data_IF_994806331016
#
_entry.id   IF_994806331016
#
_cell.length_a   1.000
_cell.length_b   1.000
_cell.length_c   1.000
_cell.angle_alpha   90.00
_cell.angle_beta   90.00
_cell.angle_gamma   90.00
#
_symmetry.space_group_name_H-M   'P 1'
#
loop_
_entity.id
_entity.type
_entity.pdbx_description
1 polymer ?
2 branched ?
3 branched ?
4 non-polymer ?
5 non-polymer ?
6 non-polymer ?
7 water ?
#
# COMPACT_ATOMS: atom_id res chain seq x y z
N UNK A 1 -4.58 2.87 0.98
CA UNK A 1 -4.41 3.86 2.09
C UNK A 1 -4.89 5.23 1.66
N UNK A 2 -5.09 6.07 2.66
CA UNK A 2 -5.35 7.47 2.37
C UNK A 2 -4.06 8.22 2.11
N UNK A 3 -4.15 9.55 2.11
CA UNK A 3 -2.96 10.37 1.75
C UNK A 3 -1.72 10.15 2.61
N UNK A 4 -1.93 10.09 3.91
CA UNK A 4 -0.80 9.98 4.80
C UNK A 4 -0.04 8.66 4.59
N UNK A 5 -0.80 7.57 4.47
CA UNK A 5 -0.13 6.27 4.27
C UNK A 5 0.69 6.26 3.00
N UNK A 6 0.13 6.74 1.90
CA UNK A 6 0.91 6.73 0.64
C UNK A 6 2.10 7.70 0.74
N UNK A 7 1.91 8.83 1.42
CA UNK A 7 3.09 9.75 1.51
C UNK A 7 4.25 9.07 2.28
N UNK A 8 3.91 8.36 3.34
CA UNK A 8 4.89 7.70 4.19
C UNK A 8 5.63 6.67 3.36
N UNK A 9 4.86 5.81 2.69
CA UNK A 9 5.47 4.80 1.86
C UNK A 9 6.39 5.39 0.79
N UNK A 10 5.90 6.43 0.09
CA UNK A 10 6.75 7.02 -0.95
C UNK A 10 7.96 7.77 -0.38
N UNK A 11 7.83 8.38 0.79
CA UNK A 11 8.98 9.09 1.37
C UNK A 11 10.05 8.11 1.75
N UNK A 12 9.65 6.99 2.35
CA UNK A 12 10.61 5.95 2.71
C UNK A 12 11.27 5.41 1.43
N UNK A 13 10.47 5.10 0.42
CA UNK A 13 10.98 4.52 -0.83
C UNK A 13 11.97 5.46 -1.54
N UNK A 14 11.61 6.74 -1.60
CA UNK A 14 12.50 7.60 -2.36
C UNK A 14 13.89 7.71 -1.77
N UNK A 15 14.03 7.58 -0.45
CA UNK A 15 15.36 7.70 0.13
C UNK A 15 16.14 6.41 0.09
N UNK A 16 15.50 5.35 -0.40
CA UNK A 16 16.15 4.05 -0.56
C UNK A 16 16.48 3.70 -2.00
N UNK A 17 16.32 4.65 -2.93
CA UNK A 17 16.63 4.39 -4.34
C UNK A 17 18.11 4.43 -4.59
N UNK A 18 18.57 3.59 -5.51
CA UNK A 18 19.99 3.64 -5.84
C UNK A 18 20.14 4.72 -6.90
N UNK A 19 21.38 5.05 -7.29
CA UNK A 19 21.49 6.17 -8.24
C UNK A 19 20.75 6.00 -9.58
N UNK A 20 20.72 4.81 -10.18
CA UNK A 20 20.01 4.70 -11.49
C UNK A 20 18.50 4.87 -11.35
N UNK A 21 17.93 4.30 -10.31
CA UNK A 21 16.49 4.51 -10.07
C UNK A 21 16.21 5.97 -9.64
N UNK A 22 17.09 6.61 -8.86
CA UNK A 22 16.84 8.00 -8.43
C UNK A 22 16.81 8.88 -9.67
N UNK A 23 17.72 8.60 -10.60
CA UNK A 23 17.79 9.33 -11.86
C UNK A 23 16.52 9.15 -12.70
N UNK A 24 16.10 7.91 -12.88
CA UNK A 24 14.89 7.62 -13.67
C UNK A 24 13.67 8.26 -13.04
N UNK A 25 13.54 8.20 -11.70
CA UNK A 25 12.36 8.83 -11.07
C UNK A 25 12.37 10.35 -11.28
N UNK A 26 13.55 10.96 -11.15
CA UNK A 26 13.59 12.42 -11.34
C UNK A 26 13.20 12.75 -12.78
N UNK A 27 13.62 11.93 -13.75
CA UNK A 27 13.28 12.19 -15.15
C UNK A 27 11.82 11.95 -15.47
N UNK A 28 11.21 10.93 -14.84
CA UNK A 28 9.81 10.63 -15.10
C UNK A 28 8.81 11.53 -14.35
N UNK A 29 9.18 12.15 -13.24
CA UNK A 29 8.22 12.99 -12.54
C UNK A 29 7.95 14.29 -13.29
N UNK A 30 6.72 14.80 -13.24
CA UNK A 30 6.49 16.07 -13.96
C UNK A 30 7.15 17.23 -13.19
N UNK A 31 7.39 18.35 -13.87
CA UNK A 31 8.02 19.48 -13.20
C UNK A 31 7.28 19.92 -11.95
N UNK A 32 5.94 19.84 -11.96
CA UNK A 32 5.16 20.30 -10.83
C UNK A 32 5.39 19.55 -9.50
N UNK A 33 5.91 18.33 -9.60
CA UNK A 33 6.19 17.52 -8.42
C UNK A 33 7.43 17.98 -7.68
N UNK A 34 8.20 18.87 -8.28
CA UNK A 34 9.42 19.36 -7.68
C UNK A 34 10.36 18.26 -7.21
N UNK A 35 10.43 17.18 -7.97
CA UNK A 35 11.33 16.10 -7.66
C UNK A 35 10.88 15.12 -6.57
N UNK A 36 9.69 15.35 -6.00
CA UNK A 36 9.23 14.55 -4.84
C UNK A 36 8.19 13.52 -5.25
N UNK A 37 8.54 12.23 -5.30
CA UNK A 37 7.59 11.19 -5.65
C UNK A 37 6.37 11.25 -4.74
N UNK A 38 6.57 11.54 -3.46
CA UNK A 38 5.43 11.50 -2.55
C UNK A 38 4.40 12.60 -2.81
N UNK A 39 4.74 13.59 -3.65
CA UNK A 39 3.75 14.60 -3.91
C UNK A 39 2.68 14.05 -4.86
N UNK A 40 2.95 12.91 -5.52
CA UNK A 40 2.00 12.33 -6.50
C UNK A 40 1.61 10.89 -6.16
N UNK A 41 1.89 10.46 -4.95
CA UNK A 41 1.54 9.07 -4.62
C UNK A 41 0.04 8.80 -4.44
N UNK A 42 -0.79 9.85 -4.52
CA UNK A 42 -2.26 9.68 -4.48
C UNK A 42 -2.86 9.91 -5.88
N UNK A 43 -2.01 10.20 -6.87
CA UNK A 43 -2.49 10.45 -8.23
C UNK A 43 -3.37 9.32 -8.71
N UNK A 44 -2.99 8.08 -8.42
CA UNK A 44 -3.86 7.00 -8.90
C UNK A 44 -5.27 7.09 -8.35
N UNK A 45 -5.43 7.53 -7.10
CA UNK A 45 -6.80 7.62 -6.59
C UNK A 45 -7.61 8.70 -7.34
N UNK A 46 -6.92 9.68 -7.90
CA UNK A 46 -7.59 10.75 -8.62
C UNK A 46 -7.97 10.45 -10.06
N UNK A 47 -7.68 9.26 -10.55
CA UNK A 47 -8.12 8.89 -11.90
C UNK A 47 -9.05 7.65 -11.87
N UNK A 48 -9.56 7.32 -10.68
CA UNK A 48 -10.45 6.17 -10.55
C UNK A 48 -11.71 6.33 -11.47
N UNK A 49 -12.16 7.57 -11.68
CA UNK A 49 -13.35 7.80 -12.55
C UNK A 49 -12.98 8.22 -13.96
N UNK A 50 -11.94 9.02 -14.10
CA UNK A 50 -11.49 9.36 -15.43
C UNK A 50 -10.99 8.10 -16.15
N UNK A 51 -10.37 7.19 -15.42
CA UNK A 51 -9.89 5.92 -16.00
C UNK A 51 -10.66 4.89 -15.20
N UNK A 52 -11.92 4.64 -15.59
CA UNK A 52 -12.72 3.77 -14.75
C UNK A 52 -12.27 2.30 -14.68
N UNK A 53 -11.56 1.88 -15.72
CA UNK A 53 -11.02 0.55 -15.84
C UNK A 53 -9.94 0.41 -14.75
N UNK A 54 -9.51 1.52 -14.16
CA UNK A 54 -8.44 1.40 -13.15
C UNK A 54 -8.97 1.17 -11.72
N UNK A 55 -10.27 1.37 -11.47
CA UNK A 55 -10.78 1.27 -10.11
C UNK A 55 -10.54 -0.07 -9.40
N UNK A 56 -10.76 -1.21 -10.11
CA UNK A 56 -10.55 -2.51 -9.47
C UNK A 56 -9.08 -2.83 -9.24
N UNK A 57 -8.19 -2.04 -9.85
CA UNK A 57 -6.75 -2.30 -9.76
C UNK A 57 -6.21 -1.91 -8.39
N UNK A 58 -7.02 -1.30 -7.54
CA UNK A 58 -6.51 -0.89 -6.21
C UNK A 58 -6.62 -1.95 -5.16
N UNK A 59 -7.32 -3.06 -5.42
CA UNK A 59 -7.48 -4.03 -4.33
C UNK A 59 -7.65 -5.46 -4.91
N UNK A 60 -7.81 -6.41 -4.00
CA UNK A 60 -8.08 -7.83 -4.33
C UNK A 60 -9.24 -8.25 -3.48
N UNK A 61 -10.25 -8.87 -4.09
CA UNK A 61 -11.39 -9.40 -3.33
C UNK A 61 -11.18 -10.92 -3.17
N UNK A 62 -11.31 -11.43 -1.95
CA UNK A 62 -11.14 -12.88 -1.76
C UNK A 62 -12.40 -13.48 -1.11
N UNK A 63 -12.48 -14.84 -1.06
CA UNK A 63 -13.63 -15.48 -0.41
C UNK A 63 -13.41 -15.21 1.10
N UNK A 64 -14.39 -15.56 1.93
CA UNK A 64 -14.23 -15.38 3.36
C UNK A 64 -13.32 -16.46 3.96
N UNK A 65 -12.00 -16.30 3.84
CA UNK A 65 -11.03 -17.25 4.41
C UNK A 65 -9.72 -16.50 4.45
N UNK A 66 -8.63 -17.02 5.04
CA UNK A 66 -7.38 -16.24 5.11
C UNK A 66 -6.39 -16.61 4.03
N UNK A 67 -6.94 -16.86 2.87
CA UNK A 67 -6.20 -17.35 1.74
C UNK A 67 -6.19 -16.43 0.53
N UNK A 68 -5.05 -16.35 -0.17
CA UNK A 68 -4.99 -15.59 -1.44
C UNK A 68 -4.25 -16.44 -2.48
N UNK A 69 -4.85 -16.55 -3.68
CA UNK A 69 -4.25 -17.27 -4.81
C UNK A 69 -4.48 -16.42 -6.06
N UNK A 70 -3.42 -16.07 -6.78
CA UNK A 70 -3.56 -15.22 -7.97
C UNK A 70 -4.59 -15.76 -8.98
N UNK A 71 -4.43 -17.02 -9.35
CA UNK A 71 -5.37 -17.50 -10.37
C UNK A 71 -6.83 -17.48 -9.93
N UNK A 72 -7.08 -17.72 -8.65
CA UNK A 72 -8.46 -17.71 -8.13
C UNK A 72 -9.02 -16.31 -7.90
N UNK A 73 -8.20 -15.44 -7.31
CA UNK A 73 -8.69 -14.11 -6.89
C UNK A 73 -8.36 -12.88 -7.70
N UNK A 74 -7.36 -12.97 -8.54
CA UNK A 74 -6.98 -11.79 -9.28
C UNK A 74 -7.82 -11.67 -10.54
N UNK A 75 -8.98 -11.04 -10.38
CA UNK A 75 -9.94 -10.84 -11.46
C UNK A 75 -10.91 -9.76 -10.97
N UNK A 76 -11.56 -9.06 -11.88
CA UNK A 76 -12.46 -8.04 -11.41
C UNK A 76 -13.88 -8.62 -11.31
N UNK A 77 -14.87 -7.77 -11.07
CA UNK A 77 -16.24 -8.22 -10.92
C UNK A 77 -16.76 -8.96 -12.19
N UNK A 78 -16.20 -8.61 -13.35
CA UNK A 78 -16.62 -9.23 -14.61
C UNK A 78 -15.95 -10.56 -14.82
N UNK A 79 -14.96 -10.86 -13.99
CA UNK A 79 -14.25 -12.12 -14.11
C UNK A 79 -13.00 -12.02 -14.95
N UNK A 80 -12.67 -10.83 -15.44
CA UNK A 80 -11.46 -10.68 -16.26
C UNK A 80 -10.21 -10.90 -15.40
N UNK A 81 -9.44 -11.93 -15.74
CA UNK A 81 -8.23 -12.28 -14.99
C UNK A 81 -7.18 -11.17 -15.04
N UNK A 82 -6.47 -10.99 -13.92
CA UNK A 82 -5.43 -9.98 -13.90
C UNK A 82 -5.85 -8.60 -13.46
N UNK A 83 -7.15 -8.35 -13.32
CA UNK A 83 -7.59 -7.02 -12.96
C UNK A 83 -7.77 -6.85 -11.45
N UNK A 84 -6.63 -6.75 -10.77
CA UNK A 84 -6.62 -6.55 -9.30
C UNK A 84 -5.24 -5.92 -9.05
N UNK A 85 -5.00 -5.50 -7.79
CA UNK A 85 -3.72 -4.82 -7.52
C UNK A 85 -2.47 -5.66 -7.82
N UNK A 86 -2.52 -6.98 -7.62
CA UNK A 86 -1.30 -7.79 -7.95
C UNK A 86 -1.07 -7.77 -9.45
N UNK A 87 -2.14 -7.97 -10.22
CA UNK A 87 -1.98 -7.89 -11.68
C UNK A 87 -1.54 -6.51 -12.17
N UNK A 88 -1.97 -5.44 -11.51
CA UNK A 88 -1.59 -4.09 -11.90
C UNK A 88 -0.09 -3.92 -11.64
N UNK A 89 0.35 -4.44 -10.50
CA UNK A 89 1.76 -4.29 -10.19
C UNK A 89 2.64 -5.02 -11.24
N UNK A 90 2.25 -6.22 -11.63
CA UNK A 90 3.00 -6.91 -12.69
C UNK A 90 2.95 -6.11 -13.97
N UNK A 91 1.76 -5.59 -14.30
CA UNK A 91 1.61 -4.80 -15.55
C UNK A 91 2.51 -3.58 -15.62
N UNK A 92 2.43 -2.70 -14.61
CA UNK A 92 3.17 -1.48 -14.63
C UNK A 92 4.66 -1.65 -14.38
N UNK A 93 5.04 -2.66 -13.60
CA UNK A 93 6.48 -2.89 -13.43
C UNK A 93 7.07 -3.37 -14.78
N UNK A 94 6.33 -4.21 -15.48
CA UNK A 94 6.84 -4.67 -16.80
C UNK A 94 6.97 -3.48 -17.74
N UNK A 95 6.02 -2.57 -17.72
CA UNK A 95 6.12 -1.39 -18.61
C UNK A 95 7.37 -0.56 -18.30
N UNK A 96 7.72 -0.43 -17.01
CA UNK A 96 8.88 0.38 -16.67
C UNK A 96 10.21 -0.26 -17.07
N UNK A 97 10.20 -1.53 -17.36
CA UNK A 97 11.47 -2.18 -17.77
C UNK A 97 11.84 -1.62 -19.15
N UNK A 98 10.90 -0.98 -19.83
CA UNK A 98 11.20 -0.41 -21.14
C UNK A 98 11.83 0.96 -21.06
N UNK A 99 11.92 1.53 -19.86
CA UNK A 99 12.45 2.89 -19.74
C UNK A 99 13.87 3.03 -20.29
N UNK A 100 14.01 4.04 -21.16
CA UNK A 100 15.23 4.44 -21.88
C UNK A 100 16.16 3.28 -22.23
N UNK A 108 2.41 1.02 -26.79
CA UNK A 108 3.40 1.76 -25.94
C UNK A 108 2.75 2.67 -24.91
N UNK A 109 3.45 2.80 -23.79
CA UNK A 109 2.85 3.43 -22.63
C UNK A 109 3.46 4.69 -22.08
N UNK A 110 2.62 5.40 -21.33
CA UNK A 110 3.01 6.61 -20.68
C UNK A 110 3.79 6.09 -19.46
N UNK A 111 5.13 6.27 -19.40
CA UNK A 111 5.85 5.72 -18.24
C UNK A 111 5.75 6.58 -16.99
N UNK A 112 5.35 7.85 -17.11
CA UNK A 112 5.10 8.68 -15.93
C UNK A 112 3.90 8.04 -15.23
N UNK A 113 2.84 7.72 -15.98
CA UNK A 113 1.71 7.03 -15.34
C UNK A 113 2.11 5.68 -14.75
N UNK A 114 2.94 4.90 -15.45
CA UNK A 114 3.36 3.59 -14.91
C UNK A 114 4.07 3.78 -13.60
N UNK A 115 4.96 4.76 -13.51
CA UNK A 115 5.69 5.02 -12.23
C UNK A 115 4.69 5.41 -11.12
N UNK A 116 3.71 6.27 -11.45
CA UNK A 116 2.77 6.69 -10.42
C UNK A 116 1.80 5.54 -10.03
N UNK A 117 1.44 4.69 -10.99
CA UNK A 117 0.57 3.57 -10.67
C UNK A 117 1.41 2.57 -9.82
N UNK A 118 2.64 2.26 -10.25
CA UNK A 118 3.44 1.29 -9.45
C UNK A 118 3.63 1.79 -8.02
N UNK A 119 3.90 3.09 -7.85
CA UNK A 119 4.13 3.65 -6.49
C UNK A 119 2.86 3.56 -5.64
N UNK A 120 1.72 3.95 -6.21
CA UNK A 120 0.48 3.85 -5.43
C UNK A 120 0.06 2.36 -5.15
N UNK A 121 0.09 1.52 -6.17
CA UNK A 121 -0.33 0.13 -6.01
C UNK A 121 0.58 -0.68 -5.09
N UNK A 122 1.88 -0.39 -5.08
CA UNK A 122 2.75 -1.10 -4.13
C UNK A 122 2.29 -0.71 -2.72
N UNK A 123 1.83 0.54 -2.57
CA UNK A 123 1.33 0.93 -1.28
C UNK A 123 0.02 0.20 -0.97
N UNK A 124 -0.96 0.24 -1.89
CA UNK A 124 -2.25 -0.36 -1.61
C UNK A 124 -2.18 -1.85 -1.34
N UNK A 125 -1.28 -2.57 -2.03
CA UNK A 125 -1.24 -4.02 -1.81
C UNK A 125 -0.74 -4.36 -0.39
N UNK A 126 -0.20 -3.36 0.33
CA UNK A 126 0.23 -3.56 1.71
C UNK A 126 -0.82 -3.16 2.76
N UNK A 127 -1.94 -2.57 2.32
CA UNK A 127 -3.03 -2.22 3.27
C UNK A 127 -3.79 -3.55 3.43
N UNK A 128 -3.84 -4.12 4.66
CA UNK A 128 -4.54 -5.40 4.84
C UNK A 128 -5.92 -5.50 4.25
N UNK A 129 -6.70 -4.45 4.44
CA UNK A 129 -8.07 -4.50 3.89
C UNK A 129 -8.16 -4.24 2.40
N UNK A 130 -7.03 -4.03 1.74
CA UNK A 130 -7.10 -4.02 0.28
C UNK A 130 -6.91 -5.44 -0.28
N UNK A 131 -6.75 -6.44 0.59
CA UNK A 131 -6.65 -7.86 0.12
C UNK A 131 -7.56 -8.56 1.15
N UNK A 132 -8.86 -8.44 0.92
CA UNK A 132 -9.76 -8.98 1.91
C UNK A 132 -11.07 -9.38 1.27
N UNK A 133 -12.09 -9.53 2.11
CA UNK A 133 -13.34 -10.13 1.65
C UNK A 133 -14.24 -9.40 0.68
N UNK A 134 -14.60 -10.08 -0.38
CA UNK A 134 -15.53 -9.48 -1.33
C UNK A 134 -16.88 -9.22 -0.58
N UNK A 135 -17.22 -10.11 0.34
CA UNK A 135 -18.54 -10.02 1.00
C UNK A 135 -18.84 -8.74 1.81
N UNK A 136 -17.78 -8.10 2.31
CA UNK A 136 -17.97 -6.82 3.00
C UNK A 136 -17.19 -5.67 2.31
N UNK A 137 -16.86 -5.89 1.03
CA UNK A 137 -16.17 -4.90 0.19
C UNK A 137 -14.95 -4.40 0.92
N UNK A 138 -14.16 -5.37 1.39
CA UNK A 138 -12.92 -5.01 2.08
C UNK A 138 -13.11 -4.20 3.35
N UNK A 139 -14.17 -4.52 4.10
CA UNK A 139 -14.48 -3.84 5.34
C UNK A 139 -15.23 -2.53 5.12
N UNK A 140 -15.51 -2.17 3.88
CA UNK A 140 -16.22 -0.91 3.66
C UNK A 140 -17.67 -0.92 4.18
N UNK A 141 -18.26 -2.12 4.27
CA UNK A 141 -19.63 -2.24 4.76
C UNK A 141 -19.73 -2.53 6.24
N UNK A 142 -18.59 -2.60 6.96
CA UNK A 142 -18.59 -2.84 8.41
C UNK A 142 -18.57 -1.47 9.08
N UNK A 143 -19.72 -1.06 9.59
CA UNK A 143 -19.87 0.26 10.19
C UNK A 143 -19.68 0.20 11.69
N UNK A 144 -18.72 0.99 12.19
CA UNK A 144 -18.41 1.03 13.60
C UNK A 144 -18.20 2.50 13.99
N UNK A 145 -17.57 2.73 15.13
CA UNK A 145 -17.23 4.08 15.54
C UNK A 145 -15.72 4.04 15.79
N UNK A 146 -15.02 5.09 15.37
CA UNK A 146 -13.59 5.22 15.67
C UNK A 146 -13.68 6.27 16.78
N UNK A 147 -13.38 5.90 18.02
CA UNK A 147 -13.60 6.79 19.16
C UNK A 147 -15.05 7.28 19.09
N UNK A 148 -15.32 8.59 19.08
CA UNK A 148 -16.73 9.01 19.11
C UNK A 148 -17.42 9.20 17.76
N UNK A 149 -16.71 8.98 16.66
CA UNK A 149 -17.26 9.24 15.37
C UNK A 149 -17.56 8.01 14.54
N UNK A 150 -18.60 8.10 13.73
CA UNK A 150 -18.92 6.99 12.82
C UNK A 150 -17.80 6.79 11.77
N UNK A 151 -17.47 5.53 11.48
CA UNK A 151 -16.47 5.24 10.45
C UNK A 151 -16.68 3.78 10.00
N UNK A 152 -16.21 3.44 8.82
CA UNK A 152 -16.26 2.03 8.42
C UNK A 152 -14.86 1.45 8.68
N UNK A 153 -14.78 0.12 8.76
CA UNK A 153 -13.50 -0.46 9.12
C UNK A 153 -12.44 -0.24 8.04
N UNK A 154 -12.84 -0.22 6.78
CA UNK A 154 -11.87 0.01 5.71
C UNK A 154 -11.20 1.38 5.89
N UNK A 155 -12.00 2.39 6.15
CA UNK A 155 -11.48 3.76 6.34
C UNK A 155 -10.60 3.88 7.57
N UNK A 156 -10.89 3.08 8.59
CA UNK A 156 -10.08 3.08 9.80
C UNK A 156 -8.67 2.66 9.42
N UNK A 157 -8.55 1.62 8.60
CA UNK A 157 -7.21 1.19 8.16
C UNK A 157 -6.58 2.08 7.10
N UNK A 158 -7.35 2.65 6.19
CA UNK A 158 -6.71 3.52 5.19
C UNK A 158 -6.23 4.82 5.85
N UNK A 159 -7.05 5.31 6.78
CA UNK A 159 -6.82 6.65 7.38
C UNK A 159 -6.87 6.90 8.88
N UNK A 160 -7.90 6.39 9.60
CA UNK A 160 -8.03 6.86 10.99
C UNK A 160 -6.90 6.47 11.91
N UNK A 161 -6.41 5.23 11.79
CA UNK A 161 -5.30 4.82 12.68
C UNK A 161 -4.09 5.72 12.48
N UNK A 162 -3.70 5.92 11.22
CA UNK A 162 -2.56 6.77 10.94
C UNK A 162 -2.82 8.20 11.39
N UNK A 163 -3.99 8.72 11.09
CA UNK A 163 -4.25 10.12 11.47
C UNK A 163 -4.24 10.31 12.97
N UNK A 164 -4.80 9.35 13.69
CA UNK A 164 -4.84 9.47 15.16
C UNK A 164 -3.41 9.38 15.66
N UNK A 165 -2.60 8.45 15.12
CA UNK A 165 -1.21 8.39 15.60
C UNK A 165 -0.46 9.71 15.29
N UNK A 166 -0.66 10.24 14.09
CA UNK A 166 0.03 11.50 13.71
C UNK A 166 -0.29 12.64 14.67
N UNK A 167 -1.56 12.75 15.05
CA UNK A 167 -1.94 13.82 15.97
C UNK A 167 -1.49 13.54 17.42
N UNK A 168 -1.89 12.37 17.91
CA UNK A 168 -1.69 12.06 19.32
C UNK A 168 -0.29 11.64 19.70
N UNK A 169 0.30 10.75 18.91
CA UNK A 169 1.63 10.28 19.27
C UNK A 169 2.74 11.11 18.67
N UNK A 170 2.50 11.72 17.50
CA UNK A 170 3.58 12.48 16.87
C UNK A 170 3.36 14.01 16.86
N UNK A 171 2.39 14.47 17.65
CA UNK A 171 2.19 15.94 17.84
C UNK A 171 2.08 16.68 16.52
N UNK A 172 1.35 16.07 15.59
CA UNK A 172 1.12 16.61 14.24
C UNK A 172 2.33 16.66 13.30
N UNK A 173 3.39 15.92 13.60
CA UNK A 173 4.56 15.88 12.69
C UNK A 173 4.53 14.50 11.97
N UNK A 174 4.02 14.41 10.75
CA UNK A 174 4.05 13.11 10.06
C UNK A 174 5.52 12.80 9.74
N UNK A 175 6.38 13.83 9.56
CA UNK A 175 7.77 13.47 9.32
C UNK A 175 8.26 12.78 10.55
N UNK A 176 7.59 12.94 11.70
CA UNK A 176 8.06 12.23 12.88
C UNK A 176 7.85 10.70 12.71
N UNK A 177 6.72 10.32 12.11
CA UNK A 177 6.41 8.90 11.91
C UNK A 177 7.36 8.32 10.87
N UNK A 178 7.59 9.10 9.81
CA UNK A 178 8.56 8.68 8.79
C UNK A 178 9.91 8.44 9.42
N UNK A 179 10.39 9.42 10.19
CA UNK A 179 11.68 9.28 10.80
C UNK A 179 11.81 8.07 11.72
N UNK A 180 10.75 7.79 12.51
CA UNK A 180 10.77 6.67 13.44
C UNK A 180 10.76 5.34 12.66
N UNK A 181 9.98 5.29 11.58
CA UNK A 181 10.00 4.04 10.75
C UNK A 181 11.37 3.86 10.15
N UNK A 182 11.94 4.91 9.55
CA UNK A 182 13.32 4.78 9.00
C UNK A 182 14.31 4.35 10.06
N UNK A 183 14.23 4.91 11.25
CA UNK A 183 15.14 4.43 12.30
C UNK A 183 14.98 2.97 12.65
N UNK A 184 13.74 2.49 12.70
CA UNK A 184 13.58 1.10 13.00
C UNK A 184 13.99 0.22 11.86
N UNK A 185 13.82 0.67 10.61
CA UNK A 185 14.22 -0.17 9.44
C UNK A 185 15.75 -0.43 9.59
N UNK A 186 16.45 0.56 10.13
CA UNK A 186 17.91 0.45 10.34
C UNK A 186 18.36 -0.31 11.59
N UNK A 187 17.75 0.00 12.73
CA UNK A 187 18.13 -0.57 14.04
C UNK A 187 17.35 -1.68 14.68
N UNK A 188 16.10 -1.87 14.29
CA UNK A 188 15.31 -2.92 14.90
C UNK A 188 14.95 -4.04 13.94
N UNK A 189 14.73 -3.70 12.66
CA UNK A 189 14.23 -4.68 11.67
C UNK A 189 15.19 -5.06 10.58
N UNK A 190 16.48 -4.81 10.78
CA UNK A 190 17.41 -5.02 9.70
C UNK A 190 17.38 -6.40 9.06
N UNK A 191 17.33 -7.45 9.85
CA UNK A 191 17.30 -8.79 9.23
C UNK A 191 16.02 -9.04 8.42
N UNK A 192 14.88 -8.62 8.97
CA UNK A 192 13.60 -8.79 8.26
C UNK A 192 13.60 -7.94 7.01
N UNK A 193 14.15 -6.73 7.08
CA UNK A 193 14.19 -5.85 5.91
C UNK A 193 14.86 -6.55 4.74
N UNK A 194 15.95 -7.27 5.02
CA UNK A 194 16.58 -7.99 3.93
C UNK A 194 15.64 -9.02 3.28
N UNK A 195 14.81 -9.67 4.07
CA UNK A 195 13.86 -10.59 3.46
C UNK A 195 12.75 -9.83 2.73
N UNK A 196 12.32 -8.68 3.27
CA UNK A 196 11.25 -7.94 2.59
C UNK A 196 11.73 -7.54 1.17
N UNK A 197 13.03 -7.27 1.03
CA UNK A 197 13.58 -6.82 -0.26
C UNK A 197 13.84 -7.87 -1.31
N UNK A 198 13.92 -9.11 -0.88
CA UNK A 198 14.21 -10.23 -1.74
C UNK A 198 13.10 -10.63 -2.65
N UNK A 199 13.38 -10.74 -3.93
CA UNK A 199 12.36 -11.20 -4.84
C UNK A 199 13.08 -11.99 -5.96
N UNK A 200 12.76 -13.26 -6.10
CA UNK A 200 13.40 -14.07 -7.16
C UNK A 200 12.77 -13.81 -8.53
N UNK A 201 11.63 -13.13 -8.58
CA UNK A 201 11.01 -12.82 -9.87
C UNK A 201 11.72 -11.70 -10.57
N UNK A 202 11.48 -11.65 -11.88
CA UNK A 202 12.11 -10.67 -12.75
C UNK A 202 11.94 -9.24 -12.25
N UNK A 203 10.76 -8.97 -11.72
CA UNK A 203 10.45 -7.62 -11.31
C UNK A 203 9.98 -7.44 -9.90
N UNK A 204 8.78 -7.92 -9.70
CA UNK A 204 8.11 -7.73 -8.44
C UNK A 204 7.47 -9.02 -8.00
N UNK A 205 7.18 -9.11 -6.70
CA UNK A 205 6.61 -10.31 -6.07
C UNK A 205 5.30 -9.97 -5.35
N UNK A 206 4.32 -9.31 -6.02
CA UNK A 206 3.08 -8.95 -5.31
C UNK A 206 2.28 -10.07 -4.64
N UNK A 207 2.35 -11.29 -5.16
CA UNK A 207 1.56 -12.33 -4.52
C UNK A 207 2.03 -12.63 -3.09
N UNK A 208 3.32 -12.40 -2.83
CA UNK A 208 3.90 -12.56 -1.48
C UNK A 208 3.25 -11.51 -0.55
N UNK A 209 3.16 -10.29 -1.06
CA UNK A 209 2.64 -9.20 -0.23
C UNK A 209 1.14 -9.35 0.02
N UNK A 210 0.42 -9.79 -1.00
CA UNK A 210 -1.02 -10.00 -0.86
C UNK A 210 -1.30 -11.14 0.11
N UNK A 211 -0.54 -12.24 0.03
CA UNK A 211 -0.75 -13.33 1.00
C UNK A 211 -0.58 -12.88 2.43
N UNK A 212 0.46 -12.08 2.69
CA UNK A 212 0.67 -11.53 4.04
C UNK A 212 -0.52 -10.66 4.44
N UNK A 213 -1.02 -9.90 3.47
CA UNK A 213 -2.07 -8.93 3.73
C UNK A 213 -3.40 -9.57 4.13
N UNK A 214 -3.85 -10.63 3.42
CA UNK A 214 -5.15 -11.23 3.82
C UNK A 214 -4.95 -11.90 5.19
N UNK A 215 -3.76 -12.42 5.47
CA UNK A 215 -3.48 -13.01 6.79
C UNK A 215 -3.61 -11.90 7.87
N UNK A 216 -3.09 -10.70 7.58
CA UNK A 216 -3.26 -9.61 8.53
C UNK A 216 -4.74 -9.14 8.62
N UNK A 217 -5.43 -9.14 7.49
CA UNK A 217 -6.84 -8.74 7.57
C UNK A 217 -7.56 -9.69 8.55
N UNK A 218 -7.29 -11.00 8.43
CA UNK A 218 -7.96 -11.93 9.34
C UNK A 218 -7.54 -11.80 10.78
N UNK A 219 -6.22 -11.71 10.99
CA UNK A 219 -5.73 -11.72 12.37
C UNK A 219 -5.77 -10.42 13.14
N UNK A 220 -5.74 -9.32 12.39
CA UNK A 220 -5.66 -8.00 13.02
C UNK A 220 -6.75 -7.05 12.63
N UNK A 221 -7.13 -6.99 11.36
CA UNK A 221 -8.14 -5.96 11.02
C UNK A 221 -9.56 -6.36 11.37
N UNK A 222 -10.00 -7.50 10.84
CA UNK A 222 -11.35 -8.01 11.09
C UNK A 222 -11.50 -8.57 12.50
N UNK A 223 -10.39 -9.05 13.04
CA UNK A 223 -10.38 -9.73 14.33
C UNK A 223 -10.99 -8.96 15.44
N UNK A 224 -12.02 -9.52 16.04
CA UNK A 224 -12.61 -8.88 17.19
C UNK A 224 -13.56 -7.75 16.86
N UNK A 225 -13.80 -7.49 15.59
CA UNK A 225 -14.69 -6.37 15.20
C UNK A 225 -16.07 -6.79 14.75
N UNK A 226 -17.09 -6.20 15.35
CA UNK A 226 -18.47 -6.46 14.92
C UNK A 226 -19.15 -5.15 14.63
N UNK A 227 -20.02 -5.16 13.62
CA UNK A 227 -20.85 -3.99 13.27
C UNK A 227 -21.36 -3.31 14.55
N UNK A 228 -21.18 -2.00 14.65
CA UNK A 228 -21.62 -1.24 15.82
C UNK A 228 -20.65 -1.09 16.98
N UNK A 229 -19.52 -1.80 16.97
CA UNK A 229 -18.56 -1.72 18.06
C UNK A 229 -17.93 -0.34 18.03
N UNK A 230 -17.34 0.05 19.15
CA UNK A 230 -16.58 1.30 19.23
C UNK A 230 -15.13 0.85 19.34
N UNK A 231 -14.32 1.27 18.36
CA UNK A 231 -12.90 0.93 18.36
C UNK A 231 -12.20 2.19 18.87
N UNK A 232 -11.39 2.00 19.89
CA UNK A 232 -10.70 3.14 20.48
C UNK A 232 -9.33 2.78 20.98
N UNK A 233 -8.90 3.21 22.18
CA UNK A 233 -7.50 2.95 22.53
C UNK A 233 -7.00 1.50 22.45
N UNK A 234 -7.78 0.54 22.93
CA UNK A 234 -7.30 -0.86 22.91
C UNK A 234 -6.99 -1.36 21.49
N UNK A 235 -7.91 -1.10 20.56
CA UNK A 235 -7.75 -1.51 19.16
C UNK A 235 -6.60 -0.66 18.55
N UNK A 236 -6.62 0.66 18.84
CA UNK A 236 -5.58 1.54 18.28
C UNK A 236 -4.17 1.09 18.66
N UNK A 237 -3.89 0.95 19.96
CA UNK A 237 -2.52 0.58 20.33
C UNK A 237 -2.13 -0.83 19.91
N UNK A 238 -3.09 -1.75 19.86
CA UNK A 238 -2.73 -3.11 19.46
C UNK A 238 -2.50 -3.25 17.93
N UNK A 239 -3.17 -2.41 17.14
CA UNK A 239 -3.04 -2.50 15.71
C UNK A 239 -2.00 -1.57 15.12
N UNK A 240 -1.56 -0.59 15.90
CA UNK A 240 -0.63 0.37 15.35
C UNK A 240 0.66 -0.32 14.90
N UNK A 241 1.20 -1.27 15.66
CA UNK A 241 2.44 -1.92 15.20
C UNK A 241 2.32 -2.59 13.85
N UNK A 242 1.12 -3.11 13.55
CA UNK A 242 0.92 -3.81 12.22
C UNK A 242 0.87 -2.75 11.13
N UNK A 243 0.23 -1.62 11.43
CA UNK A 243 0.24 -0.52 10.44
C UNK A 243 1.70 -0.08 10.18
N UNK A 244 2.49 0.12 11.25
CA UNK A 244 3.89 0.48 11.05
C UNK A 244 4.59 -0.53 10.16
N UNK A 245 4.37 -1.80 10.47
CA UNK A 245 5.01 -2.87 9.68
C UNK A 245 4.68 -2.77 8.21
N UNK A 246 3.38 -2.67 7.91
CA UNK A 246 2.97 -2.60 6.51
C UNK A 246 3.46 -1.36 5.78
N UNK A 247 3.47 -0.20 6.43
CA UNK A 247 3.98 0.99 5.77
C UNK A 247 5.49 0.81 5.51
N UNK A 248 6.21 0.27 6.49
CA UNK A 248 7.68 0.06 6.27
C UNK A 248 7.92 -0.97 5.15
N UNK A 249 7.16 -2.04 5.17
CA UNK A 249 7.32 -3.06 4.11
C UNK A 249 7.02 -2.42 2.74
N UNK A 250 5.93 -1.62 2.67
CA UNK A 250 5.55 -0.98 1.41
C UNK A 250 6.67 -0.06 0.93
N UNK A 251 7.26 0.73 1.82
CA UNK A 251 8.35 1.64 1.40
C UNK A 251 9.59 0.89 0.93
N UNK A 252 9.95 -0.12 1.72
CA UNK A 252 11.17 -0.91 1.41
C UNK A 252 10.99 -1.67 0.09
N UNK A 253 9.81 -2.26 -0.08
CA UNK A 253 9.54 -2.99 -1.32
C UNK A 253 9.37 -2.13 -2.54
N UNK A 254 8.74 -0.96 -2.39
CA UNK A 254 8.64 -0.07 -3.57
C UNK A 254 10.10 0.31 -4.01
N UNK A 255 10.97 0.68 -3.08
CA UNK A 255 12.33 1.02 -3.50
C UNK A 255 13.04 -0.18 -4.09
N UNK A 256 12.89 -1.35 -3.45
CA UNK A 256 13.60 -2.54 -3.98
C UNK A 256 13.15 -2.86 -5.40
N UNK A 257 11.84 -2.72 -5.64
CA UNK A 257 11.32 -2.95 -6.99
C UNK A 257 11.81 -1.93 -7.99
N UNK A 258 11.73 -0.64 -7.66
CA UNK A 258 12.20 0.36 -8.59
C UNK A 258 13.72 0.19 -8.86
N UNK A 259 14.44 -0.19 -7.82
CA UNK A 259 15.91 -0.38 -8.07
C UNK A 259 16.15 -1.54 -9.06
N UNK A 260 15.35 -2.60 -8.94
CA UNK A 260 15.48 -3.77 -9.83
C UNK A 260 15.06 -3.37 -11.22
N UNK A 261 13.94 -2.66 -11.32
CA UNK A 261 13.46 -2.23 -12.64
C UNK A 261 14.41 -1.33 -13.42
N UNK A 262 14.94 -0.31 -12.76
CA UNK A 262 15.79 0.65 -13.45
C UNK A 262 17.24 0.28 -13.54
N UNK A 263 17.62 -0.77 -12.85
CA UNK A 263 19.02 -1.19 -12.83
C UNK A 263 19.40 -2.22 -13.87
#
# INVERSE_FOLDING_TARGET
WGKEGHEIICKIAQTRLDETAAKAVKELLPESAEGDLSSLCLWADRVKFRYHWSSPLHYINTPDACSYQYNRDCKDESGEKGRCVAGAIYNYTTQLLSYKTAASSQSQYNLTEALLFVSHFMGDIHQPLHVSYASDKGGNTIEVHWYTRKANLHHIWDSNIIETAEADLYNSALEGMVDALKKNITTEWADQVKRWETCTKKTACPDIYASEGIQAACDWAYKGVTEGDTLEDEYFYSRLPIVYQRLAQGGVRLAATLNRIFGHHHHHH
#
